data_IF_621584961488
#
_entry.id   IF_621584961488
#
_cell.length_a   1.000
_cell.length_b   1.000
_cell.length_c   1.000
_cell.angle_alpha   90.00
_cell.angle_beta   90.00
_cell.angle_gamma   90.00
#
_symmetry.space_group_name_H-M   'P 1'
#
loop_
_entity.id
_entity.type
_entity.pdbx_description
1 polymer ?
#
# COMPACT_ATOMS: atom_id res chain seq x y z
N UNK A 1 -28.33 -33.84 -17.08
CA UNK A 1 -27.65 -32.89 -16.72
C UNK A 1 -28.65 -31.33 -17.51
N UNK A 2 -27.89 -30.36 -16.69
CA UNK A 2 -28.27 -29.04 -17.21
C UNK A 2 -27.94 -29.00 -18.28
N UNK A 3 -29.16 -28.68 -19.67
CA UNK A 3 -28.39 -27.82 -21.06
C UNK A 3 -27.62 -25.79 -20.80
N UNK A 4 -28.19 -25.85 -19.57
CA UNK A 4 -27.36 -23.89 -19.43
C UNK A 4 -26.01 -23.90 -19.78
N UNK A 5 -25.29 -24.78 -19.70
CA UNK A 5 -23.52 -24.83 -20.17
C UNK A 5 -23.07 -25.79 -20.89
N UNK A 6 -24.03 -26.74 -21.93
CA UNK A 6 -23.57 -27.34 -22.68
C UNK A 6 -22.63 -26.78 -23.81
N UNK A 7 -22.93 -25.67 -24.23
CA UNK A 7 -22.05 -24.61 -25.80
C UNK A 7 -20.89 -24.54 -24.89
N UNK A 8 -20.46 -24.00 -23.51
CA UNK A 8 -19.73 -23.40 -22.81
C UNK A 8 -18.57 -24.13 -22.23
N UNK A 9 -19.22 -25.34 -22.20
CA UNK A 9 -18.74 -26.91 -21.49
C UNK A 9 -17.42 -27.69 -22.73
N UNK A 10 -18.77 -27.46 -24.19
CA UNK A 10 -17.94 -28.10 -25.37
C UNK A 10 -16.87 -26.96 -25.58
N UNK A 11 -16.52 -25.62 -25.65
CA UNK A 11 -15.20 -24.68 -25.79
C UNK A 11 -14.52 -24.69 -25.09
N UNK A 12 -15.09 -25.05 -23.62
CA UNK A 12 -14.05 -25.64 -22.62
C UNK A 12 -12.71 -27.01 -23.11
N UNK A 13 -14.04 -27.84 -23.57
CA UNK A 13 -13.43 -29.04 -23.75
C UNK A 13 -12.08 -29.04 -25.29
N UNK A 14 -13.16 -28.31 -25.89
CA UNK A 14 -12.45 -27.97 -27.22
C UNK A 14 -10.75 -26.95 -26.82
N UNK A 15 -10.78 -26.34 -26.08
CA UNK A 15 -9.59 -25.23 -25.67
C UNK A 15 -8.57 -26.00 -24.80
N UNK A 16 -10.01 -27.00 -24.25
CA UNK A 16 -8.21 -27.91 -23.48
C UNK A 16 -7.65 -28.92 -24.01
N UNK A 17 -8.56 -29.76 -25.08
CA UNK A 17 -7.82 -30.38 -25.81
C UNK A 17 -6.34 -31.05 -26.20
N UNK A 18 -6.18 -30.15 -26.42
CA UNK A 18 -4.45 -29.71 -26.71
C UNK A 18 -3.74 -30.00 -25.30
N UNK A 19 -3.79 -29.81 -24.40
CA UNK A 19 -3.08 -29.66 -22.78
C UNK A 19 -2.73 -30.90 -23.02
N UNK A 20 -1.08 -31.39 -22.64
CA UNK A 20 -0.41 -32.28 -22.03
C UNK A 20 -0.19 -32.12 -20.63
N UNK A 21 -1.15 -33.50 -19.97
CA UNK A 21 -0.08 -33.97 -18.92
C UNK A 21 0.82 -34.29 -18.76
N UNK A 22 2.05 -33.88 -17.61
CA UNK A 22 3.04 -34.13 -17.68
C UNK A 22 3.79 -33.82 -15.91
N UNK A 23 3.64 -35.19 -15.44
CA UNK A 23 4.00 -35.04 -13.60
C UNK A 23 5.43 -33.77 -13.51
N UNK A 24 5.41 -33.61 -12.51
CA UNK A 24 6.50 -32.89 -11.63
C UNK A 24 6.34 -33.15 -10.21
N UNK A 25 8.29 -32.92 -10.33
CA UNK A 25 8.44 -33.27 -9.48
C UNK A 25 8.14 -31.95 -7.59
N UNK A 26 7.55 -32.35 -6.57
CA UNK A 26 7.39 -31.66 -5.48
C UNK A 26 7.22 -31.71 -4.32
N UNK A 27 8.14 -30.74 -3.56
CA UNK A 27 8.90 -31.17 -2.08
C UNK A 27 7.18 -30.30 -1.37
N UNK A 28 7.08 -31.26 -0.04
CA UNK A 28 6.42 -30.12 1.16
C UNK A 28 6.76 -30.44 2.25
N UNK A 29 6.14 -28.88 2.86
CA UNK A 29 6.61 -28.83 4.39
C UNK A 29 5.68 -28.69 5.36
N UNK A 30 5.83 -29.12 6.26
CA UNK A 30 4.71 -28.88 7.39
C UNK A 30 5.10 -28.03 8.60
N UNK A 31 4.96 -26.91 8.69
CA UNK A 31 4.99 -25.83 9.90
C UNK A 31 4.36 -25.56 10.99
N UNK A 32 4.60 -26.36 12.13
CA UNK A 32 3.75 -26.01 13.31
C UNK A 32 4.60 -26.04 14.76
N UNK A 33 3.62 -25.16 15.61
CA UNK A 33 4.49 -24.82 16.83
C UNK A 33 4.49 -25.78 17.69
N UNK A 34 5.72 -26.57 18.27
CA UNK A 34 5.77 -27.82 19.03
C UNK A 34 4.78 -27.40 20.82
N UNK A 35 3.90 -28.14 20.95
CA UNK A 35 3.44 -28.28 22.08
C UNK A 35 2.24 -27.07 22.37
N UNK A 36 2.06 -26.34 21.31
CA UNK A 36 0.74 -25.61 21.15
C UNK A 36 -0.26 -25.73 20.00
N UNK A 37 -1.36 -25.90 20.53
CA UNK A 37 -2.51 -26.28 19.53
C UNK A 37 -2.70 -25.17 18.44
N UNK A 38 -2.57 -25.97 17.05
CA UNK A 38 -3.31 -25.22 15.90
C UNK A 38 -3.50 -23.59 15.12
N UNK A 39 -2.58 -22.89 16.32
CA UNK A 39 -3.00 -21.63 15.26
C UNK A 39 -1.40 -20.96 14.82
N UNK A 40 -1.61 -20.89 13.62
CA UNK A 40 -0.70 -20.70 12.51
C UNK A 40 0.45 -21.75 11.92
N UNK A 41 -0.70 -23.23 11.93
CA UNK A 41 0.08 -24.47 11.16
C UNK A 41 -0.24 -24.13 9.62
N UNK A 42 0.89 -24.14 9.06
CA UNK A 42 0.55 -23.90 7.58
C UNK A 42 1.80 -25.28 6.46
N UNK A 43 1.38 -25.56 5.47
CA UNK A 43 2.50 -26.47 4.85
C UNK A 43 2.89 -25.42 3.74
N UNK A 44 4.23 -25.40 3.51
CA UNK A 44 4.88 -25.19 1.78
C UNK A 44 5.15 -26.10 1.22
N UNK A 45 4.81 -26.13 0.02
CA UNK A 45 4.95 -27.05 -0.72
C UNK A 45 5.52 -25.89 -2.35
N UNK A 46 6.77 -26.53 -2.78
CA UNK A 46 7.62 -26.61 -3.99
C UNK A 46 7.14 -26.99 -4.94
N UNK A 47 7.14 -26.44 -5.87
CA UNK A 47 7.16 -27.08 -7.47
C UNK A 47 8.09 -26.66 -8.17
N UNK A 48 8.95 -26.61 -9.41
CA UNK A 48 9.72 -26.22 -10.77
C UNK A 48 8.76 -24.87 -10.72
N UNK A 49 9.19 -23.67 -10.71
CA UNK A 49 8.26 -22.66 -10.70
C UNK A 49 7.43 -21.79 -10.23
N UNK A 50 6.83 -22.51 -8.57
CA UNK A 50 5.91 -21.96 -8.26
C UNK A 50 6.32 -22.88 -6.75
N UNK A 51 5.63 -21.90 -5.01
CA UNK A 51 5.59 -22.40 -4.12
C UNK A 51 4.33 -21.84 -3.71
N UNK A 52 3.56 -22.53 -3.05
CA UNK A 52 2.58 -22.83 -2.48
C UNK A 52 2.40 -23.08 -1.08
N UNK A 53 1.81 -21.76 -0.20
CA UNK A 53 1.33 -22.07 1.19
C UNK A 53 -0.08 -22.39 1.26
N UNK A 54 -0.38 -23.28 2.36
CA UNK A 54 -1.57 -23.40 2.69
C UNK A 54 -1.69 -23.84 3.74
N UNK A 55 -3.08 -23.42 4.80
CA UNK A 55 -2.98 -24.02 5.85
C UNK A 55 -4.06 -22.63 6.99
N UNK A 56 -3.71 -22.71 7.98
CA UNK A 56 -4.29 -21.66 9.02
C UNK A 56 -4.01 -19.90 8.69
N UNK A 57 -3.14 -20.20 8.20
CA UNK A 57 -2.64 -18.36 7.58
C UNK A 57 -2.89 -17.97 6.46
N UNK A 58 -3.91 -19.02 5.48
CA UNK A 58 -4.62 -19.43 4.27
C UNK A 58 -3.64 -19.87 3.45
N UNK A 59 -4.25 -19.52 2.23
CA UNK A 59 -3.92 -19.78 0.70
C UNK A 59 -2.72 -18.54 0.19
N UNK A 60 -1.61 -19.39 -0.40
CA UNK A 60 -1.22 -18.28 -1.52
C UNK A 60 -0.16 -19.15 -2.49
N UNK A 61 -0.38 -18.37 -3.60
CA UNK A 61 0.79 -19.27 -4.50
C UNK A 61 2.07 -17.84 -4.92
N UNK A 62 3.03 -18.26 -4.89
CA UNK A 62 4.07 -17.43 -5.71
C UNK A 62 4.55 -18.17 -6.74
N UNK A 63 4.19 -17.36 -8.08
CA UNK A 63 5.41 -17.78 -8.98
C UNK A 63 6.70 -17.34 -9.75
N UNK A 64 7.22 -17.92 -9.47
CA UNK A 64 8.95 -17.72 -9.96
C UNK A 64 9.43 -17.68 -11.35
N UNK A 65 10.62 -16.65 -11.39
CA UNK A 65 11.44 -17.05 -12.56
C UNK A 65 11.11 -18.55 -12.75
N UNK A 66 11.34 -19.32 -14.25
CA UNK A 66 11.71 -20.52 -14.80
C UNK A 66 13.43 -21.21 -14.60
N UNK A 67 14.45 -20.05 -14.36
CA UNK A 67 15.50 -20.02 -13.88
C UNK A 67 15.56 -20.79 -12.37
N UNK A 68 14.59 -21.13 -11.69
CA UNK A 68 15.05 -21.74 -10.25
C UNK A 68 14.35 -23.00 -10.52
N UNK A 69 14.98 -23.92 -11.23
CA UNK A 69 15.23 -25.26 -11.44
C UNK A 69 14.76 -26.23 -10.30
N UNK A 70 15.40 -25.81 -9.21
CA UNK A 70 15.89 -26.44 -8.05
C UNK A 70 15.12 -26.41 -6.80
N UNK A 71 15.07 -27.11 -5.90
CA UNK A 71 14.34 -27.00 -4.87
C UNK A 71 15.06 -25.84 -4.04
N UNK A 72 15.98 -25.57 -3.73
CA UNK A 72 17.18 -25.22 -3.11
C UNK A 72 17.23 -23.52 -3.64
N UNK A 73 17.38 -23.29 -5.12
CA UNK A 73 17.44 -21.91 -5.72
C UNK A 73 16.04 -21.49 -5.36
N UNK A 74 14.81 -22.07 -5.58
CA UNK A 74 13.12 -21.75 -5.34
C UNK A 74 13.28 -21.15 -3.58
N UNK A 75 13.47 -21.72 -2.76
CA UNK A 75 13.84 -21.67 -1.11
C UNK A 75 14.64 -19.99 -0.75
N UNK A 76 15.88 -20.64 -1.51
CA UNK A 76 16.89 -19.35 -1.32
C UNK A 76 16.24 -17.59 -1.66
N UNK A 77 15.68 -17.76 -2.82
CA UNK A 77 15.10 -17.14 -3.36
C UNK A 77 13.71 -16.26 -2.69
N UNK A 78 12.75 -17.27 -2.02
CA UNK A 78 11.90 -16.70 -1.08
C UNK A 78 12.46 -16.86 0.31
N UNK A 79 13.16 -16.76 0.56
CA UNK A 79 13.80 -16.59 2.14
C UNK A 79 14.45 -15.03 2.02
N UNK A 80 15.13 -14.73 0.84
CA UNK A 80 15.98 -13.97 0.97
C UNK A 80 15.11 -12.24 -0.03
N UNK A 81 14.09 -12.74 -1.06
CA UNK A 81 14.16 -11.98 -1.66
C UNK A 81 13.13 -10.90 -0.67
N UNK A 82 12.70 -9.42 -1.29
CA UNK A 82 12.32 -8.27 -0.64
C UNK A 82 10.38 -8.73 -0.54
N UNK A 83 9.94 -8.34 0.43
CA UNK A 83 8.63 -8.32 0.60
C UNK A 83 8.04 -7.94 -0.55
N UNK A 84 8.24 -6.47 -1.02
CA UNK A 84 7.35 -6.32 -2.05
C UNK A 84 7.42 -6.65 -3.23
N UNK A 85 8.66 -7.10 -3.90
CA UNK A 85 9.18 -7.65 -4.39
C UNK A 85 8.28 -9.56 -4.93
N UNK A 86 8.38 -9.98 -3.39
CA UNK A 86 7.40 -11.50 -3.14
C UNK A 86 6.12 -11.37 -3.50
N UNK A 87 5.59 -9.53 -3.04
CA UNK A 87 4.04 -9.46 -3.38
C UNK A 87 4.06 -9.31 -4.51
N UNK A 88 4.29 -8.94 -5.24
CA UNK A 88 4.20 -8.60 -6.95
C UNK A 88 4.40 -10.02 -7.80
N UNK A 89 5.21 -10.93 -7.21
CA UNK A 89 4.76 -12.63 -8.08
C UNK A 89 3.61 -13.34 -7.50
N UNK A 90 2.74 -12.39 -6.46
CA UNK A 90 1.86 -13.24 -6.30
C UNK A 90 0.46 -12.48 -7.02
N UNK A 91 -1.03 -13.32 -6.87
CA UNK A 91 -2.14 -12.52 -7.58
C UNK A 91 -3.01 -11.69 -6.73
N UNK A 92 -2.44 -11.50 -5.61
CA UNK A 92 -2.52 -10.47 -4.12
C UNK A 92 -2.46 -8.89 -4.77
N UNK A 93 -3.35 -7.67 -4.42
CA UNK A 93 -3.39 -6.62 -4.98
C UNK A 93 -3.41 -5.36 -3.66
N UNK A 94 -2.85 -5.00 -3.40
CA UNK A 94 -3.03 -3.90 -2.63
C UNK A 94 -4.00 -3.28 -2.96
N UNK A 95 -4.97 -2.91 -1.73
CA UNK A 95 -6.11 -2.39 -1.15
C UNK A 95 -6.38 -1.32 -1.16
N UNK A 96 -6.62 -0.25 -1.19
CA UNK A 96 -7.28 1.23 -0.96
C UNK A 96 -7.06 1.54 0.64
N UNK A 97 -6.18 2.26 0.74
CA UNK A 97 -6.45 3.09 1.83
C UNK A 97 -6.86 4.24 2.36
N UNK A 98 -8.00 4.24 3.05
CA UNK A 98 -8.92 5.22 3.21
C UNK A 98 -7.98 6.18 4.24
N UNK A 99 -7.49 5.62 5.27
CA UNK A 99 -6.63 6.36 6.40
C UNK A 99 -5.38 7.88 5.80
N UNK A 100 -4.51 6.40 4.91
CA UNK A 100 -3.70 7.09 4.57
C UNK A 100 -3.73 7.80 3.51
N UNK A 101 -4.39 7.84 2.15
CA UNK A 101 -4.94 9.00 1.90
C UNK A 101 -5.24 9.85 2.15
N UNK A 102 -6.15 10.22 3.38
CA UNK A 102 -6.40 11.26 3.76
C UNK A 102 -5.34 12.00 4.45
N UNK A 103 -4.64 11.20 5.03
CA UNK A 103 -3.40 12.31 5.35
C UNK A 103 -1.85 12.40 4.39
N UNK A 104 -2.42 12.09 3.41
CA UNK A 104 -1.46 12.28 2.27
C UNK A 104 -2.47 13.71 1.87
N UNK A 105 -3.58 13.63 1.27
CA UNK A 105 -4.25 14.45 1.13
C UNK A 105 -3.96 16.40 2.25
N UNK A 106 -4.32 15.85 3.49
CA UNK A 106 -3.80 16.97 4.54
C UNK A 106 -2.00 16.97 4.52
N UNK A 107 -1.50 15.69 4.46
CA UNK A 107 0.12 16.58 4.54
C UNK A 107 0.40 17.51 3.42
N UNK A 108 -0.15 16.78 1.67
CA UNK A 108 -0.46 17.78 0.94
C UNK A 108 -0.45 19.40 1.14
N UNK A 109 -1.41 19.50 1.84
CA UNK A 109 -2.33 20.98 2.39
C UNK A 109 -0.93 21.50 3.29
N UNK A 110 -1.06 20.87 4.13
CA UNK A 110 -0.01 21.20 5.37
C UNK A 110 1.51 21.89 4.49
N UNK A 111 2.29 21.23 3.74
CA UNK A 111 3.08 21.67 2.82
C UNK A 111 2.80 22.75 2.59
N UNK A 112 2.13 23.39 1.97
CA UNK A 112 1.66 24.54 1.11
C UNK A 112 1.87 25.44 2.10
N UNK A 113 1.64 25.22 3.63
CA UNK A 113 1.02 26.33 4.11
C UNK A 113 1.78 26.54 5.65
N UNK A 114 3.40 25.67 5.27
CA UNK A 114 4.27 25.57 6.23
C UNK A 114 4.64 26.96 6.56
N UNK A 115 5.27 27.69 5.60
CA UNK A 115 6.11 29.05 5.58
C UNK A 115 5.17 30.02 6.12
N UNK A 116 3.63 30.05 5.60
CA UNK A 116 3.08 30.88 5.88
C UNK A 116 2.90 30.87 7.38
N UNK A 117 2.78 29.80 7.78
CA UNK A 117 2.47 29.33 8.95
C UNK A 117 3.40 29.75 10.44
N UNK A 118 4.51 29.57 9.60
CA UNK A 118 5.95 29.70 9.78
C UNK A 118 6.31 31.52 10.24
N UNK A 119 6.02 32.42 9.00
CA UNK A 119 5.68 33.90 9.30
C UNK A 119 5.45 34.49 10.23
N UNK A 120 3.87 33.88 9.88
CA UNK A 120 2.55 34.42 11.12
C UNK A 120 3.26 34.05 12.35
N UNK A 121 3.95 33.01 12.46
CA UNK A 121 4.38 32.82 14.01
C UNK A 121 5.44 33.63 14.48
N UNK A 122 6.59 34.10 13.62
CA UNK A 122 7.54 34.75 13.52
C UNK A 122 7.04 36.34 13.80
N UNK A 123 6.37 36.90 13.13
CA UNK A 123 5.21 37.51 13.20
C UNK A 123 4.51 38.11 14.52
N UNK A 124 4.05 37.23 15.21
CA UNK A 124 3.38 37.05 16.17
C UNK A 124 4.19 37.24 17.74
N UNK A 125 5.51 36.12 17.43
CA UNK A 125 6.76 36.60 18.34
C UNK A 125 7.23 38.08 18.06
N UNK A 126 7.45 38.90 16.87
CA UNK A 126 7.85 40.16 17.25
C UNK A 126 7.16 41.08 17.91
N UNK A 127 5.69 40.89 17.23
CA UNK A 127 4.48 41.84 17.89
C UNK A 127 5.05 41.61 19.58
N UNK A 128 4.89 40.29 20.19
CA UNK A 128 4.66 40.25 21.70
C UNK A 128 6.05 40.65 22.21
N UNK A 129 7.38 40.95 21.67
CA UNK A 129 8.18 41.88 22.20
C UNK A 129 8.24 43.14 22.15
N UNK A 130 7.05 43.45 21.09
CA UNK A 130 7.14 45.12 21.01
C UNK A 130 5.88 45.39 21.96
N UNK A 131 5.34 44.41 22.91
CA UNK A 131 4.56 44.88 24.21
C UNK A 131 4.45 46.16 24.60
N UNK A 132 3.83 47.20 24.43
CA UNK A 132 3.93 48.18 25.51
C UNK A 132 3.90 48.11 27.35
N UNK A 133 4.74 48.27 27.85
CA UNK A 133 4.89 48.16 29.33
C UNK A 133 3.44 48.03 29.79
N UNK A 134 2.74 47.56 30.51
CA UNK A 134 0.85 47.27 30.84
C UNK A 134 1.43 48.05 32.60
N UNK A 135 2.53 48.76 32.87
CA UNK A 135 2.96 49.79 34.02
C UNK A 135 2.66 50.80 33.87
N UNK A 136 3.24 51.45 32.76
CA UNK A 136 2.95 52.89 32.42
C UNK A 136 1.27 53.19 32.60
N UNK A 137 0.41 53.16 32.93
CA UNK A 137 -1.01 53.36 32.73
C UNK A 137 -1.32 54.57 33.16
N UNK A 138 -0.65 55.86 33.68
CA UNK A 138 -0.92 56.89 34.86
C UNK A 138 -0.72 57.81 33.11
N UNK A 139 0.12 57.45 32.45
CA UNK A 139 -0.13 58.73 30.94
C UNK A 139 -1.18 58.25 30.08
N UNK A 140 -2.20 59.33 29.87
CA UNK A 140 -3.05 59.17 28.66
C UNK A 140 -2.42 58.40 27.21
N UNK A 141 -1.22 58.87 26.67
CA UNK A 141 -0.25 58.34 25.76
C UNK A 141 0.01 57.07 25.48
N UNK A 142 0.21 56.10 26.91
CA UNK A 142 0.45 55.13 26.57
C UNK A 142 -0.58 54.19 26.84
N UNK A 143 -1.98 55.36 27.16
CA UNK A 143 -3.06 53.78 26.52
C UNK A 143 -3.32 53.90 25.36
N UNK A 144 -3.50 55.01 24.44
CA UNK A 144 -3.40 54.95 22.84
C UNK A 144 -2.18 53.84 22.38
N UNK A 145 -1.48 53.65 22.84
CA UNK A 145 -0.12 53.25 22.30
C UNK A 145 -0.38 51.64 22.73
N UNK A 146 -0.95 51.03 23.61
CA UNK A 146 -1.88 50.04 24.40
C UNK A 146 -2.77 49.28 23.32
N UNK A 147 -3.66 50.72 22.93
CA UNK A 147 -4.80 49.81 21.85
C UNK A 147 -4.14 49.82 20.46
N UNK A 148 -3.25 50.60 20.72
CA UNK A 148 -3.01 50.68 19.11
C UNK A 148 -1.88 49.16 18.84
N UNK A 149 -1.05 49.25 19.99
CA UNK A 149 -0.54 47.54 19.73
C UNK A 149 -1.66 46.33 19.27
N UNK A 150 -2.76 46.49 20.22
CA UNK A 150 -3.33 45.68 20.13
C UNK A 150 -4.06 45.13 19.12
N UNK A 151 -4.71 46.82 18.65
CA UNK A 151 -5.13 46.71 16.91
C UNK A 151 -4.13 45.62 15.97
N UNK A 152 -2.89 46.19 16.09
CA UNK A 152 -1.82 45.98 15.07
C UNK A 152 -1.05 44.31 15.44
N UNK A 153 -2.00 43.51 16.12
CA UNK A 153 -1.86 42.17 16.46
C UNK A 153 -1.48 41.43 14.77
N UNK A 154 -0.51 41.04 14.77
CA UNK A 154 -0.55 39.85 13.70
C UNK A 154 -1.69 39.04 13.96
N UNK A 155 -2.82 39.40 13.02
CA UNK A 155 -3.95 38.29 12.86
C UNK A 155 -3.25 37.25 11.39
N UNK A 156 -3.81 36.26 11.51
CA UNK A 156 -3.93 35.66 9.97
C UNK A 156 -4.58 36.64 9.02
N UNK A 157 -4.81 37.46 9.18
CA UNK A 157 -5.28 38.76 8.19
C UNK A 157 -4.58 39.99 7.92
N UNK A 158 -3.04 39.84 8.01
CA UNK A 158 -1.89 40.99 7.67
C UNK A 158 -2.02 41.14 5.80
N UNK A 159 -3.13 40.72 5.19
CA UNK A 159 -3.19 41.31 3.68
C UNK A 159 -5.18 41.03 4.02
N UNK A 160 -5.13 42.44 3.69
CA UNK A 160 -6.76 42.92 3.23
C UNK A 160 -7.72 41.97 4.31
N UNK A 161 -8.63 42.54 4.65
CA UNK A 161 -10.29 42.51 5.49
C UNK A 161 -11.30 43.38 5.26
N UNK A 162 -12.25 42.60 5.00
CA UNK A 162 -13.54 42.87 5.35
C UNK A 162 -14.30 42.80 5.95
N UNK A 163 -15.05 43.24 7.18
CA UNK A 163 -15.95 43.00 7.95
C UNK A 163 -17.38 42.39 7.39
N UNK A 164 -17.71 41.71 7.19
CA UNK A 164 -19.34 41.50 6.47
C UNK A 164 -20.06 41.34 7.56
N UNK A 165 -20.69 42.97 8.15
CA UNK A 165 -21.78 42.82 8.93
C UNK A 165 -22.97 41.99 8.97
N UNK A 166 -23.17 42.00 7.48
CA UNK A 166 -24.45 40.87 7.94
C UNK A 166 -24.61 39.02 8.32
N UNK A 167 -23.67 38.87 8.24
CA UNK A 167 -23.06 37.93 8.52
C UNK A 167 -22.32 37.11 10.05
N UNK A 168 -21.82 38.39 10.64
CA UNK A 168 -21.08 38.46 12.01
C UNK A 168 -19.79 37.52 11.94
N UNK A 169 -19.12 37.56 10.51
CA UNK A 169 -17.86 36.72 10.03
C UNK A 169 -16.95 37.46 9.83
N UNK A 170 -15.53 37.45 9.49
CA UNK A 170 -14.25 37.59 8.63
C UNK A 170 -14.38 37.28 7.21
N UNK A 171 -14.77 37.54 6.34
CA UNK A 171 -14.00 37.19 4.78
C UNK A 171 -13.06 37.95 4.44
N UNK A 172 -11.94 37.29 3.83
CA UNK A 172 -11.00 37.99 3.02
C UNK A 172 -11.65 37.58 1.99
N UNK A 173 -11.49 39.50 1.12
CA UNK A 173 -11.75 39.25 0.09
C UNK A 173 -10.98 40.51 -1.20
N UNK A 174 -10.25 40.21 -2.25
CA UNK A 174 -9.88 40.98 -3.12
C UNK A 174 -10.96 42.23 -3.34
N UNK A 175 -9.87 43.35 -4.23
CA UNK A 175 -10.44 43.99 -5.33
C UNK A 175 -11.83 44.31 -5.65
N UNK A 176 -12.34 42.64 -5.96
CA UNK A 176 -13.11 41.98 -7.01
C UNK A 176 -14.38 41.14 -5.92
N UNK A 177 -14.03 41.51 -4.55
CA UNK A 177 -14.84 40.80 -3.37
C UNK A 177 -14.60 39.05 -3.46
N UNK A 178 -13.73 38.92 -4.28
CA UNK A 178 -13.45 37.13 -4.01
C UNK A 178 -12.54 36.91 -2.88
N UNK A 179 -13.17 35.70 -2.51
CA UNK A 179 -12.52 35.26 -1.09
C UNK A 179 -11.29 34.88 -1.43
N UNK A 180 -10.25 35.63 -0.89
CA UNK A 180 -8.40 35.56 -1.15
C UNK A 180 -8.15 34.31 0.18
N UNK A 181 -7.08 33.71 0.37
CA UNK A 181 -6.41 32.92 1.43
C UNK A 181 -4.96 33.60 1.28
N UNK A 182 -4.11 33.37 2.74
CA UNK A 182 -2.93 33.58 2.26
C UNK A 182 -1.88 33.14 1.62
N UNK A 183 -1.06 33.26 0.81
CA UNK A 183 -0.35 31.95 0.00
C UNK A 183 -0.05 31.25 0.91
N UNK A 184 0.20 29.95 -0.05
CA UNK A 184 0.40 28.45 0.37
C UNK A 184 -0.92 28.23 1.11
N UNK A 185 -2.05 28.43 1.09
CA UNK A 185 -3.24 28.12 2.21
C UNK A 185 -4.33 28.06 0.94
N UNK A 186 -3.78 28.06 -0.40
CA UNK A 186 -4.74 27.67 -1.28
C UNK A 186 -5.28 26.14 -1.56
N UNK A 187 -4.27 25.02 -1.19
CA UNK A 187 -4.99 23.51 -1.00
C UNK A 187 -6.07 23.74 0.19
N UNK A 188 -5.84 23.81 1.51
CA UNK A 188 -7.00 24.40 2.30
C UNK A 188 -7.96 25.03 1.92
N UNK A 189 -7.79 25.92 1.06
CA UNK A 189 -9.35 26.64 0.67
C UNK A 189 -9.92 25.64 0.15
N UNK A 190 -9.36 24.92 -1.36
CA UNK A 190 -9.88 24.14 -1.90
C UNK A 190 -10.47 22.85 -1.75
N UNK A 191 -9.89 22.27 -0.51
CA UNK A 191 -10.48 21.04 0.31
C UNK A 191 -12.05 21.75 1.53
N UNK A 192 -11.62 23.16 2.22
CA UNK A 192 -12.75 23.57 2.20
C UNK A 192 -13.98 24.03 1.83
N UNK A 193 -13.68 24.15 0.58
CA UNK A 193 -14.75 24.53 -0.74
C UNK A 193 -15.08 23.10 -1.08
N UNK A 194 -14.69 21.89 -1.38
CA UNK A 194 -14.60 20.94 -2.17
C UNK A 194 -15.87 20.14 -1.06
N UNK A 195 -15.40 20.52 0.08
CA UNK A 195 -16.55 19.97 1.47
C UNK A 195 -17.36 20.67 1.89
N UNK A 196 -17.86 21.71 1.10
CA UNK A 196 -19.04 23.17 1.49
C UNK A 196 -18.89 23.81 2.03
N UNK A 197 -17.92 23.70 3.27
CA UNK A 197 -17.19 24.54 4.40
C UNK A 197 -17.49 25.60 3.88
N UNK A 198 -18.14 26.78 4.75
CA UNK A 198 -18.71 28.26 4.47
C UNK A 198 -17.84 29.00 5.27
N UNK A 199 -17.04 28.93 6.07
CA UNK A 199 -16.15 29.36 7.15
C UNK A 199 -15.10 29.90 7.12
N UNK A 200 -14.54 30.65 6.56
CA UNK A 200 -12.74 30.98 6.00
C UNK A 200 -11.90 30.34 6.87
N UNK A 201 -12.29 31.23 8.06
CA UNK A 201 -11.57 31.10 9.10
C UNK A 201 -10.95 29.65 10.02
N UNK A 202 -12.06 28.95 9.30
CA UNK A 202 -11.86 27.38 9.99
C UNK A 202 -10.37 27.08 9.75
N UNK A 203 -9.84 26.92 8.31
CA UNK A 203 -8.28 26.86 7.96
C UNK A 203 -7.68 27.26 8.85
N UNK A 204 -7.71 28.29 9.38
CA UNK A 204 -6.36 29.10 10.22
C UNK A 204 -6.27 28.46 11.56
N UNK A 205 -7.76 27.64 12.09
CA UNK A 205 -7.47 27.44 13.18
C UNK A 205 -7.49 25.76 13.65
N UNK A 206 -6.47 24.91 14.88
CA UNK A 206 -7.02 23.78 15.46
C UNK A 206 -7.96 23.27 14.82
N UNK A 207 -8.83 23.49 15.60
CA UNK A 207 -10.42 22.80 15.42
C UNK A 207 -11.16 23.24 14.18
N UNK A 208 -10.63 24.41 13.65
CA UNK A 208 -11.28 23.82 11.82
C UNK A 208 -10.40 23.08 11.34
N UNK A 209 -9.49 22.62 10.92
CA UNK A 209 -8.58 22.05 10.69
C UNK A 209 -8.98 20.61 11.08
N UNK A 210 -9.23 20.08 12.00
CA UNK A 210 -9.90 19.02 12.80
C UNK A 210 -10.95 18.48 12.14
N UNK A 211 -12.31 20.13 12.75
CA UNK A 211 -13.58 19.97 11.44
C UNK A 211 -13.70 19.42 10.11
N UNK A 212 -12.29 20.27 9.50
CA UNK A 212 -12.28 19.90 8.22
C UNK A 212 -11.56 18.49 7.82
N UNK A 213 -11.04 17.59 8.99
CA UNK A 213 -10.46 16.20 8.57
C UNK A 213 -11.75 15.50 8.95
N UNK A 214 -12.16 15.70 9.98
CA UNK A 214 -13.65 14.69 9.90
C UNK A 214 -14.34 15.16 9.08
N UNK A 215 -14.75 16.08 8.37
CA UNK A 215 -15.61 16.34 6.95
C UNK A 215 -15.22 15.21 5.93
N UNK A 216 -13.49 15.69 5.81
CA UNK A 216 -12.84 14.82 4.85
C UNK A 216 -12.96 13.08 4.74
N UNK A 217 -12.99 12.97 6.07
CA UNK A 217 -12.87 11.54 6.64
C UNK A 217 -14.26 11.09 6.19
N UNK A 218 -15.75 11.82 6.19
CA UNK A 218 -16.89 11.09 6.06
C UNK A 218 -17.34 11.64 4.57
N UNK A 219 -16.62 12.29 3.35
CA UNK A 219 -16.68 12.68 2.01
C UNK A 219 -15.39 11.31 1.69
N UNK A 220 -14.99 10.77 2.11
CA UNK A 220 -13.93 9.73 1.13
C UNK A 220 -13.87 8.68 1.96
N UNK A 221 -14.60 7.46 2.11
CA UNK A 221 -15.13 5.90 2.16
C UNK A 221 -14.66 5.19 1.46
N UNK A 222 -14.61 5.37 0.16
CA UNK A 222 -14.18 4.49 -1.03
C UNK A 222 -13.14 5.01 -2.02
N UNK A 223 -12.19 4.30 -2.97
CA UNK A 223 -11.83 5.08 -3.86
C UNK A 223 -12.49 5.74 -4.75
N UNK A 224 -13.02 5.56 -4.84
CA UNK A 224 -14.14 6.22 -5.83
C UNK A 224 -14.98 7.48 -5.56
N UNK A 225 -14.77 7.51 -4.21
CA UNK A 225 -14.93 9.31 -3.36
C UNK A 225 -13.51 9.51 -3.32
N UNK A 226 -12.54 9.01 -3.38
CA UNK A 226 -11.43 9.62 -3.41
C UNK A 226 -11.11 10.23 -4.38
N UNK A 227 -10.98 9.58 -5.70
CA UNK A 227 -11.33 10.02 -6.95
C UNK A 227 -11.89 11.52 -7.47
N UNK A 228 -13.52 11.35 -7.25
CA UNK A 228 -14.71 12.12 -7.00
C UNK A 228 -14.43 13.19 -6.40
N UNK A 229 -13.74 13.63 -4.89
CA UNK A 229 -13.05 14.67 -4.49
C UNK A 229 -12.09 15.39 -4.73
N UNK A 230 -11.14 14.37 -5.35
CA UNK A 230 -9.57 14.74 -5.56
C UNK A 230 -9.81 15.81 -7.23
N UNK A 231 -9.96 15.16 -8.20
CA UNK A 231 -10.53 15.48 -9.79
C UNK A 231 -11.46 16.38 -10.02
N UNK A 232 -12.77 15.74 -9.09
CA UNK A 232 -14.31 16.30 -9.64
C UNK A 232 -14.48 17.76 -8.78
N UNK A 233 -13.86 17.83 -7.29
CA UNK A 233 -14.49 19.05 -6.73
C UNK A 233 -12.61 19.74 -6.25
N UNK A 234 -11.53 18.92 -6.48
CA UNK A 234 -10.37 20.06 -5.85
C UNK A 234 -9.80 19.91 -7.56
N UNK A 235 -10.10 19.46 -8.61
CA UNK A 235 -9.30 19.65 -9.58
C UNK A 235 -7.87 19.30 -9.73
N UNK A 236 -7.41 18.81 -8.88
CA UNK A 236 -6.13 17.76 -8.97
C UNK A 236 -6.14 16.71 -10.00
N UNK A 237 -5.46 17.16 -11.15
CA UNK A 237 -5.28 16.58 -12.01
C UNK A 237 -4.25 15.15 -12.42
N UNK A 238 -3.74 15.22 -11.11
CA UNK A 238 -2.78 13.89 -10.93
C UNK A 238 -2.52 13.48 -9.62
N UNK A 239 -3.93 13.61 -9.15
CA UNK A 239 -3.75 12.94 -7.56
C UNK A 239 -3.54 11.38 -7.41
N UNK A 240 -3.30 10.66 -6.72
CA UNK A 240 -3.31 8.93 -6.69
C UNK A 240 -3.55 8.58 -5.02
N UNK A 241 -4.71 8.14 -5.03
CA UNK A 241 -4.91 7.67 -3.75
C UNK A 241 -3.88 6.64 -2.95
N UNK A 242 -3.48 6.61 -1.84
CA UNK A 242 -2.95 5.64 -1.19
C UNK A 242 -3.16 4.23 -1.34
N UNK A 243 -2.78 3.31 -1.48
CA UNK A 243 -2.91 1.63 -1.36
C UNK A 243 -1.83 1.18 -0.55
N UNK A 244 -2.65 0.18 0.08
CA UNK A 244 -1.67 -1.10 1.02
C UNK A 244 -1.60 -2.47 1.25
N UNK A 245 -0.92 -2.75 1.38
CA UNK A 245 -1.11 -4.54 1.63
C UNK A 245 -1.65 -4.70 2.53
N UNK A 246 -2.78 -5.72 2.96
CA UNK A 246 -3.45 -5.63 3.85
C UNK A 246 -2.44 -6.94 4.83
N UNK A 247 -2.80 -6.86 6.11
CA UNK A 247 -2.04 -7.52 7.37
C UNK A 247 -1.52 -9.01 6.75
N UNK A 248 -3.01 -9.11 6.45
CA UNK A 248 -2.77 -10.99 6.01
C UNK A 248 -2.01 -11.25 4.98
N UNK A 249 -1.85 -10.52 3.96
CA UNK A 249 -1.37 -10.17 2.27
C UNK A 249 0.27 -10.68 2.52
N UNK A 250 0.83 -9.85 4.36
CA UNK A 250 2.03 -9.56 4.64
C UNK A 250 2.28 -10.40 5.86
N UNK A 251 1.31 -11.53 6.25
CA UNK A 251 1.66 -12.78 6.76
C UNK A 251 1.75 -13.61 5.95
N UNK A 252 1.04 -13.80 4.96
CA UNK A 252 1.15 -15.20 4.42
C UNK A 252 2.81 -14.97 3.49
N UNK A 253 2.88 -13.98 2.88
CA UNK A 253 4.40 -13.89 2.40
C UNK A 253 5.30 -14.02 3.22
N UNK A 254 5.23 -13.70 4.47
CA UNK A 254 6.18 -13.56 5.40
C UNK A 254 6.35 -15.22 6.16
N UNK A 255 5.10 -15.80 6.08
CA UNK A 255 4.92 -17.00 6.57
C UNK A 255 6.33 -17.86 5.11
N UNK A 256 5.71 -17.80 4.01
CA UNK A 256 6.20 -18.13 3.19
C UNK A 256 7.86 -18.22 3.18
N UNK A 257 8.10 -17.23 3.53
CA UNK A 257 9.67 -16.76 3.62
C UNK A 257 10.34 -17.36 4.52
N UNK A 258 9.68 -17.43 5.83
CA UNK A 258 10.04 -18.12 7.17
C UNK A 258 10.19 -19.42 6.70
N UNK A 259 9.03 -19.93 6.04
CA UNK A 259 9.27 -21.61 6.12
C UNK A 259 9.98 -21.61 5.17
N UNK A 260 10.63 -20.87 4.12
CA UNK A 260 11.70 -21.59 3.46
C UNK A 260 12.86 -21.57 3.77
N UNK A 261 13.25 -20.77 4.73
CA UNK A 261 14.53 -20.53 5.67
C UNK A 261 14.50 -22.16 6.35
N UNK A 262 13.16 -22.30 7.30
CA UNK A 262 13.52 -23.71 7.76
C UNK A 262 13.33 -24.74 7.21
N UNK A 263 12.86 -24.70 5.50
CA UNK A 263 13.22 -25.93 5.11
C UNK A 263 14.86 -25.63 4.57
N UNK A 264 15.95 -24.84 4.16
CA UNK A 264 16.77 -24.81 3.93
C UNK A 264 17.55 -25.34 5.18
N UNK A 265 17.30 -25.09 6.31
CA UNK A 265 17.85 -25.50 7.39
C UNK A 265 17.78 -26.96 7.52
N UNK A 266 16.38 -27.36 7.59
CA UNK A 266 16.33 -28.67 7.51
C UNK A 266 17.18 -29.90 6.36
N UNK A 267 17.34 -28.90 5.18
CA UNK A 267 17.85 -29.45 3.48
C UNK A 267 19.66 -29.66 4.19
N UNK A 268 20.30 -28.99 4.56
CA UNK A 268 21.38 -28.40 5.17
C UNK A 268 21.97 -29.34 6.24
N UNK A 269 20.51 -29.83 7.11
CA UNK A 269 20.91 -30.41 8.34
C UNK A 269 20.94 -32.35 7.85
N UNK A 270 19.73 -32.58 7.07
CA UNK A 270 19.86 -33.76 6.64
C UNK A 270 20.95 -34.21 5.24
N UNK A 271 21.63 -35.37 5.73
CA UNK A 271 22.52 -35.76 4.81
C UNK A 271 21.48 -36.32 3.62
N UNK A 272 22.52 -36.12 2.23
CA UNK A 272 21.43 -36.33 0.99
C UNK A 272 20.22 -37.31 1.12
N UNK A 273 18.83 -36.31 1.53
CA UNK A 273 17.95 -37.15 1.50
C UNK A 273 17.40 -38.02 0.14
N UNK A 274 17.61 -39.27 -0.17
CA UNK A 274 17.34 -40.26 -1.40
C UNK A 274 16.04 -39.89 -1.85
N UNK A 275 15.69 -38.99 -2.90
CA UNK A 275 14.65 -38.32 -3.34
C UNK A 275 13.76 -39.47 -3.51
N UNK A 276 12.59 -40.01 -2.28
CA UNK A 276 11.38 -41.03 -2.65
C UNK A 276 11.65 -41.87 -3.95
N UNK A 277 12.40 -43.12 -3.86
CA UNK A 277 12.65 -44.27 -4.29
C UNK A 277 10.63 -44.62 -4.78
N UNK A 278 10.41 -43.24 -5.48
CA UNK A 278 9.44 -44.51 -6.52
C UNK A 278 9.57 -46.24 -6.24
N UNK A 279 9.44 -46.70 -5.46
CA UNK A 279 9.75 -48.20 -5.43
C UNK A 279 8.34 -48.23 -6.57
N UNK A 280 9.03 -48.86 -7.95
CA UNK A 280 7.56 -49.94 -8.65
C UNK A 280 7.78 -50.91 -7.59
N UNK A 281 6.67 -51.35 -7.08
CA UNK A 281 6.36 -52.43 -6.77
C UNK A 281 7.01 -53.77 -7.90
N UNK A 282 7.51 -53.58 -8.86
CA UNK A 282 7.40 -54.45 -10.07
C UNK A 282 8.75 -54.26 -10.66
N UNK A 283 9.78 -54.28 -9.72
CA UNK A 283 11.16 -54.71 -10.46
C UNK A 283 11.83 -56.11 -10.45
N UNK A 284 10.54 -57.10 -9.98
CA UNK A 284 10.91 -58.15 -10.96
C UNK A 284 10.16 -58.57 -11.80
N UNK A 285 9.38 -57.84 -12.97
CA UNK A 285 9.05 -57.68 -13.97
C UNK A 285 9.72 -57.18 -15.26
N UNK A 286 10.82 -56.45 -15.54
CA UNK A 286 11.52 -55.88 -15.89
C UNK A 286 12.81 -57.00 -16.50
N UNK A 287 12.79 -58.14 -15.87
CA UNK A 287 13.62 -59.28 -16.54
C UNK A 287 12.84 -59.85 -18.09
N UNK A 288 12.06 -59.36 -18.76
CA UNK A 288 10.99 -59.77 -19.45
C UNK A 288 10.65 -58.58 -20.90
N UNK A 289 11.57 -57.51 -20.82
CA UNK A 289 11.39 -56.41 -22.05
C UNK A 289 12.72 -56.96 -22.82
N UNK A 290 12.28 -57.18 -24.49
CA UNK A 290 13.53 -57.66 -25.34
C UNK A 290 14.60 -56.40 -25.13
N UNK A 291 15.82 -57.15 -25.76
CA UNK A 291 17.41 -55.92 -25.59
C UNK A 291 17.17 -55.57 -27.57
N UNK A 292 16.44 -54.60 -27.96
CA UNK A 292 16.10 -54.35 -28.94
C UNK A 292 15.76 -52.58 -29.31
N UNK A 293 17.37 -52.09 -28.87
CA UNK A 293 17.43 -50.52 -28.40
C UNK A 293 18.62 -50.54 -28.80
N UNK A 294 19.69 -50.42 -28.47
CA UNK A 294 21.18 -50.76 -28.23
C UNK A 294 22.14 -50.98 -29.23
N UNK A 295 21.66 -51.16 -30.95
CA UNK A 295 22.14 -50.86 -31.99
C UNK A 295 22.10 -50.33 -33.25
N UNK A 296 21.30 -48.93 -33.01
CA UNK A 296 21.24 -47.91 -33.97
C UNK A 296 21.93 -46.44 -33.92
N UNK A 297 22.34 -46.43 -32.92
CA UNK A 297 23.02 -44.85 -32.66
C UNK A 297 24.81 -45.36 -32.19
N UNK A 298 25.55 -46.57 -32.63
CA UNK A 298 26.99 -46.50 -32.34
C UNK A 298 27.69 -46.56 -33.57
N UNK A 299 27.03 -46.27 -35.29
CA UNK A 299 27.11 -46.29 -36.32
C UNK A 299 27.54 -44.61 -37.04
N UNK A 300 27.14 -43.60 -36.23
CA UNK A 300 26.74 -42.73 -36.92
C UNK A 300 27.96 -41.46 -36.54
N UNK A 301 28.47 -42.29 -35.23
CA UNK A 301 30.11 -41.56 -34.73
C UNK A 301 31.45 -41.83 -34.66
N UNK A 302 31.33 -42.86 -35.66
CA UNK A 302 32.76 -43.25 -35.77
C UNK A 302 32.90 -42.76 -37.69
N UNK A 303 32.12 -41.97 -37.94
CA UNK A 303 32.73 -41.38 -39.41
C UNK A 303 32.75 -39.27 -39.44
N UNK A 304 33.31 -39.50 -38.69
CA UNK A 304 33.64 -37.93 -38.62
C UNK A 304 35.04 -37.91 -37.32
N UNK A 305 35.89 -38.63 -37.79
CA UNK A 305 37.24 -38.65 -37.14
C UNK A 305 37.75 -39.26 -38.23
#
# INVERSE_FOLDING_TARGET
>A
MSKKYAHDLARIDEALSPHVCKARNARAFDFRTPGKGGTYAFSLTWTPGSLSLAGDCGELTMTHYSALWTLEEGLRWAATSDIHYLLGKTRLKETFDRDATIRDIIKMANEGAVDSRKRLRDELRGWRRERPDPYGWYDPATEFDYVDWLNDRPTQNSVWTTYVRAQSRYEYKDQEERVVVADGWELWNDIRRGLGERDVACIHTSKGLEHLTELLQNEIETEHHAYEFCYGKLGWDDYHPCYAWRFHDLLQVECIRRGAKMALEQLDADPPFIPYAWRPALADDMAAFPRAFGERYSSVLARAA
#
